data_IF_219014211639
#
_entry.id   IF_219014211639
#
_cell.length_a   1.000
_cell.length_b   1.000
_cell.length_c   1.000
_cell.angle_alpha   90.00
_cell.angle_beta   90.00
_cell.angle_gamma   90.00
#
_symmetry.space_group_name_H-M   'P 1'
#
loop_
_entity.id
_entity.type
_entity.pdbx_description
1 polymer ?
#
# COMPACT_ATOMS: atom_id res chain seq x y z
N UNK A 1 -4.29 -22.83 1.59
CA UNK A 1 -5.53 -21.41 1.35
C UNK A 1 -5.91 -21.22 3.12
N UNK A 2 -5.49 -19.56 2.77
CA UNK A 2 -5.78 -18.75 4.43
C UNK A 2 -7.05 -18.92 4.12
N UNK A 3 -8.09 -19.54 5.31
CA UNK A 3 -9.56 -19.36 5.36
C UNK A 3 -10.12 -18.72 6.23
N UNK A 4 -10.62 -17.31 5.54
CA UNK A 4 -11.20 -16.81 5.93
C UNK A 4 -12.85 -16.57 6.86
N UNK A 5 -12.87 -15.44 7.36
CA UNK A 5 -13.98 -15.67 8.47
C UNK A 5 -15.27 -15.27 7.77
N UNK A 6 -16.35 -15.28 7.95
CA UNK A 6 -17.29 -15.22 6.88
C UNK A 6 -17.31 -13.33 7.20
N UNK A 7 -18.04 -13.35 8.49
CA UNK A 7 -17.96 -11.81 8.57
C UNK A 7 -16.55 -11.49 9.28
N UNK A 8 -16.14 -10.13 9.12
CA UNK A 8 -14.77 -9.65 10.02
C UNK A 8 -15.25 -9.76 11.15
N UNK A 9 -14.42 -10.37 12.16
CA UNK A 9 -14.48 -10.50 13.71
C UNK A 9 -13.70 -8.99 14.17
N UNK A 10 -14.48 -8.07 14.47
CA UNK A 10 -14.55 -6.70 15.32
C UNK A 10 -14.19 -7.12 16.64
N UNK A 11 -14.02 -8.11 17.48
CA UNK A 11 -13.30 -7.84 18.39
C UNK A 11 -11.98 -8.07 18.15
N UNK A 12 -11.27 -9.50 17.73
CA UNK A 12 -10.13 -9.92 17.62
C UNK A 12 -9.80 -8.17 16.62
N UNK A 13 -10.05 -7.68 15.46
CA UNK A 13 -9.79 -6.71 14.89
C UNK A 13 -9.32 -5.48 15.97
N UNK A 14 -9.94 -5.13 16.69
CA UNK A 14 -10.13 -4.24 18.07
C UNK A 14 -9.16 -4.31 19.18
N UNK A 15 -8.55 -5.88 19.29
CA UNK A 15 -7.87 -6.32 20.44
C UNK A 15 -6.43 -6.59 19.50
N UNK A 16 -6.24 -6.60 18.51
CA UNK A 16 -5.08 -6.23 17.17
C UNK A 16 -4.52 -5.09 17.74
N UNK A 17 -5.92 -3.61 17.23
CA UNK A 17 -5.35 -2.15 17.45
C UNK A 17 -4.75 -1.89 18.33
N UNK A 18 -5.30 -2.05 19.88
CA UNK A 18 -4.89 -2.17 20.89
C UNK A 18 -3.62 -2.76 21.07
N UNK A 19 -3.13 -3.73 20.88
CA UNK A 19 -1.74 -4.08 20.80
C UNK A 19 -0.71 -3.49 20.35
N UNK A 20 -1.48 -2.98 18.90
CA UNK A 20 -0.19 -1.68 18.35
C UNK A 20 -0.53 -0.44 18.95
N UNK A 21 -1.69 0.31 19.82
CA UNK A 21 -1.58 1.61 20.27
C UNK A 21 -0.79 1.28 21.47
N UNK A 22 -0.67 0.25 22.45
CA UNK A 22 0.33 0.16 23.50
C UNK A 22 1.82 -0.29 22.79
N UNK A 23 2.66 -0.06 21.69
CA UNK A 23 3.62 -0.25 21.34
C UNK A 23 4.62 1.16 21.19
N UNK A 24 5.88 1.21 21.63
CA UNK A 24 6.62 2.96 22.05
C UNK A 24 6.22 3.29 21.57
N UNK A 25 6.11 4.73 21.42
CA UNK A 25 6.96 5.64 20.43
C UNK A 25 8.25 5.82 20.37
N UNK A 26 8.51 5.60 18.74
CA UNK A 26 9.99 5.50 18.33
C UNK A 26 10.29 7.45 17.95
N UNK A 27 11.62 7.68 17.99
CA UNK A 27 11.90 8.85 17.02
C UNK A 27 12.40 8.64 15.97
N UNK A 28 12.44 9.99 15.40
CA UNK A 28 12.57 9.68 14.16
C UNK A 28 14.14 10.70 13.70
N UNK A 29 15.02 10.65 12.83
CA UNK A 29 15.31 11.58 12.32
C UNK A 29 15.48 12.79 11.70
N UNK A 30 14.19 13.19 11.05
CA UNK A 30 13.61 13.90 10.72
C UNK A 30 13.19 15.48 11.82
N UNK A 31 12.63 15.03 12.88
CA UNK A 31 12.63 16.21 14.02
C UNK A 31 12.42 15.31 15.13
N UNK A 32 12.83 16.42 16.19
CA UNK A 32 12.25 15.89 17.40
C UNK A 32 10.54 15.86 17.85
N UNK A 33 9.41 16.14 16.91
CA UNK A 33 8.45 16.70 17.54
C UNK A 33 7.64 15.27 16.63
N UNK A 34 8.81 14.78 15.38
CA UNK A 34 8.67 14.13 14.76
C UNK A 34 8.51 12.28 14.83
N UNK A 35 7.51 11.74 15.56
CA UNK A 35 7.19 10.45 15.70
C UNK A 35 7.03 8.86 14.98
N UNK A 36 7.49 7.94 14.74
CA UNK A 36 7.12 6.83 14.30
C UNK A 36 6.42 5.70 15.53
N UNK A 37 4.88 5.49 14.54
CA UNK A 37 3.87 4.87 15.80
C UNK A 37 2.89 4.62 14.76
N UNK A 38 2.29 3.18 14.82
CA UNK A 38 0.87 2.80 14.00
C UNK A 38 -0.16 3.89 14.47
N UNK A 39 -0.52 4.83 15.30
CA UNK A 39 -1.74 5.76 15.24
C UNK A 39 -0.97 7.28 15.29
N UNK A 40 0.13 7.28 15.10
CA UNK A 40 0.46 9.03 15.30
C UNK A 40 1.85 9.17 14.69
N UNK A 41 2.06 10.22 13.88
CA UNK A 41 3.19 10.66 13.36
C UNK A 41 4.01 11.57 14.01
N UNK A 42 3.39 12.06 15.08
CA UNK A 42 3.79 13.38 15.95
C UNK A 42 3.61 13.30 17.58
N UNK A 43 4.70 13.62 17.91
CA UNK A 43 5.00 13.63 19.72
C UNK A 43 4.20 14.52 19.86
N UNK A 44 3.88 15.70 19.61
CA UNK A 44 2.71 16.58 20.41
C UNK A 44 1.41 16.31 19.23
N UNK A 45 0.11 15.99 19.89
CA UNK A 45 -1.35 16.40 19.59
C UNK A 45 -1.81 17.07 20.57
N UNK A 46 -3.52 17.31 20.14
CA UNK A 46 -4.37 17.88 20.82
C UNK A 46 -6.13 16.79 21.32
N UNK A 47 -6.26 16.96 21.96
CA UNK A 47 -7.27 15.90 22.57
C UNK A 47 -8.11 16.42 23.30
N UNK A 48 -9.62 16.07 22.99
CA UNK A 48 -10.70 17.10 24.20
C UNK A 48 -10.56 15.67 25.25
N UNK A 49 -10.43 16.37 26.79
CA UNK A 49 -10.13 16.03 27.80
C UNK A 49 -11.08 16.78 28.30
N UNK A 50 -12.40 16.18 29.06
CA UNK A 50 -13.00 16.93 29.90
C UNK A 50 -13.99 17.97 29.13
N UNK A 51 -14.35 17.60 28.11
CA UNK A 51 -14.76 19.11 27.37
C UNK A 51 -13.82 19.92 26.63
N UNK A 52 -12.72 19.74 27.28
CA UNK A 52 -11.34 21.16 26.71
C UNK A 52 -10.60 20.17 25.90
N UNK A 53 -9.85 21.32 24.98
CA UNK A 53 -9.02 20.91 23.98
C UNK A 53 -7.72 21.13 24.76
N UNK A 54 -6.85 19.96 24.89
CA UNK A 54 -5.93 19.95 25.65
C UNK A 54 -4.70 19.54 24.64
N UNK A 55 -3.14 20.31 24.85
CA UNK A 55 -2.20 19.75 24.03
C UNK A 55 -1.66 19.01 25.22
N UNK A 56 -1.28 17.64 24.14
CA UNK A 56 -0.69 16.68 25.17
C UNK A 56 0.85 16.28 24.37
N UNK A 57 2.03 16.28 25.07
CA UNK A 57 3.26 16.19 25.04
C UNK A 57 3.37 14.31 24.49
N UNK A 58 3.13 13.24 24.11
CA UNK A 58 2.73 12.01 24.40
C UNK A 58 4.19 11.37 24.30
N UNK A 59 5.19 12.01 23.70
CA UNK A 59 6.59 11.46 23.58
C UNK A 59 7.57 11.90 24.91
N UNK A 60 7.13 12.70 25.40
CA UNK A 60 8.12 13.36 26.58
C UNK A 60 7.51 13.28 27.92
N UNK A 61 5.92 13.46 28.07
CA UNK A 61 5.32 13.31 29.34
C UNK A 61 4.35 11.91 29.15
N UNK A 62 4.80 10.90 30.28
CA UNK A 62 4.46 9.70 30.71
C UNK A 62 2.69 9.97 31.46
N UNK A 63 1.98 11.26 31.21
CA UNK A 63 0.62 11.48 31.89
C UNK A 63 0.09 11.72 30.35
N UNK A 64 0.54 12.98 29.83
CA UNK A 64 -0.15 13.10 28.19
C UNK A 64 -0.20 11.96 27.80
N UNK A 65 1.28 10.74 27.41
CA UNK A 65 1.13 9.79 26.71
C UNK A 65 -0.09 8.42 27.54
N UNK A 66 -0.39 8.84 28.43
CA UNK A 66 -1.65 7.64 28.86
C UNK A 66 -2.72 8.31 28.71
N UNK A 67 -2.89 9.33 28.92
CA UNK A 67 -3.99 10.18 28.51
C UNK A 67 -4.36 10.30 27.05
N UNK A 68 -3.71 10.42 25.85
CA UNK A 68 -3.71 10.17 24.39
C UNK A 68 -4.11 8.63 24.21
N UNK A 69 -3.54 7.66 25.15
CA UNK A 69 -3.82 6.59 24.86
C UNK A 69 -5.37 5.97 24.75
N UNK A 70 -5.65 6.31 26.56
CA UNK A 70 -7.09 6.39 26.71
C UNK A 70 -7.93 6.72 25.51
N UNK A 71 -7.93 7.76 25.47
CA UNK A 71 -8.58 8.30 24.70
C UNK A 71 -8.70 7.83 23.03
N UNK A 72 -7.49 7.33 22.59
CA UNK A 72 -7.73 6.82 21.00
C UNK A 72 -7.95 5.11 21.57
N UNK A 73 -8.25 4.33 22.62
CA UNK A 73 -8.61 3.32 22.96
C UNK A 73 -10.34 3.49 23.17
N UNK A 74 -10.90 4.33 23.27
CA UNK A 74 -12.14 5.12 23.47
C UNK A 74 -12.98 4.91 22.26
N UNK A 75 -11.93 5.58 21.36
CA UNK A 75 -11.99 5.76 20.00
C UNK A 75 -12.64 4.01 19.39
N UNK A 76 -11.49 3.28 19.34
CA UNK A 76 -11.03 1.89 18.59
C UNK A 76 -12.10 1.12 19.14
N UNK A 77 -12.47 0.86 20.56
CA UNK A 77 -13.82 0.43 21.16
C UNK A 77 -15.23 0.70 20.70
N UNK A 78 -15.26 2.03 20.05
CA UNK A 78 -16.80 2.73 19.95
C UNK A 78 -16.27 2.28 18.33
N UNK A 79 -15.68 2.40 17.45
CA UNK A 79 -15.55 1.94 15.99
C UNK A 79 -16.07 0.44 15.67
N UNK A 80 -17.27 0.59 14.88
CA UNK A 80 -18.04 -0.76 14.81
C UNK A 80 -17.82 -1.36 13.03
N UNK A 81 -16.84 -0.93 12.27
CA UNK A 81 -16.44 -1.29 10.88
C UNK A 81 -15.12 -1.06 10.81
N UNK A 82 -14.29 -2.34 10.03
CA UNK A 82 -13.10 -2.30 9.66
C UNK A 82 -12.58 -1.49 8.93
N UNK A 83 -12.98 -0.82 8.28
CA UNK A 83 -12.86 0.50 7.58
C UNK A 83 -12.35 1.38 8.42
N UNK A 84 -13.29 1.82 9.45
CA UNK A 84 -12.70 3.27 10.39
C UNK A 84 -11.67 2.56 11.09
N UNK A 85 -11.81 1.40 11.36
CA UNK A 85 -10.40 1.19 12.58
C UNK A 85 -9.01 1.14 11.61
N UNK A 86 -9.39 0.63 10.50
CA UNK A 86 -7.97 0.76 9.68
C UNK A 86 -8.22 2.24 9.32
N UNK A 87 -8.49 3.33 9.52
CA UNK A 87 -8.08 4.90 8.87
C UNK A 87 -7.48 5.41 10.20
N UNK A 88 -7.87 4.70 11.43
CA UNK A 88 -6.93 5.41 12.39
C UNK A 88 -5.69 5.06 12.32
N UNK A 89 -4.90 3.81 11.43
CA UNK A 89 -3.78 3.29 11.17
C UNK A 89 -3.03 4.66 10.67
N UNK A 90 -1.55 5.15 10.73
CA UNK A 90 -0.99 6.01 10.00
C UNK A 90 -0.67 4.89 8.87
N UNK A 91 -0.81 5.47 7.53
CA UNK A 91 0.17 5.28 6.18
C UNK A 91 1.44 4.52 6.55
N UNK A 92 2.48 4.67 6.89
CA UNK A 92 3.26 3.90 6.68
C UNK A 92 3.06 2.41 7.02
N UNK A 93 1.96 2.14 8.22
CA UNK A 93 1.50 0.87 8.88
C UNK A 93 0.44 0.20 7.75
N UNK A 94 0.13 1.01 7.49
CA UNK A 94 -1.48 0.61 6.65
C UNK A 94 -1.26 -1.00 5.90
N UNK A 95 -0.04 -1.40 5.25
CA UNK A 95 -0.10 -2.58 4.82
C UNK A 95 0.08 -3.78 5.86
N UNK A 96 0.98 -3.28 7.06
CA UNK A 96 1.22 -4.26 8.32
C UNK A 96 0.20 -4.38 8.81
N UNK A 97 -0.07 -3.71 9.21
CA UNK A 97 -1.93 -3.70 9.36
C UNK A 97 -2.62 -4.76 8.90
N UNK A 98 -3.47 -4.90 7.85
CA UNK A 98 -4.15 -5.18 6.54
C UNK A 98 -2.88 -6.78 7.15
N UNK A 99 -1.82 -6.94 6.37
CA UNK A 99 -1.31 -8.43 7.07
C UNK A 99 -1.77 -9.05 8.39
N UNK A 100 -1.30 -8.05 9.58
CA UNK A 100 -1.58 -8.43 10.85
C UNK A 100 -3.19 -9.00 11.08
N UNK A 101 -3.92 -8.31 10.29
CA UNK A 101 -5.44 -7.81 10.45
C UNK A 101 -6.56 -9.73 9.55
N UNK A 102 -5.26 -9.68 8.62
CA UNK A 102 -5.83 -10.78 7.64
C UNK A 102 -6.89 -12.16 8.69
N UNK A 103 -6.33 -12.62 9.58
CA UNK A 103 -7.03 -13.64 10.70
C UNK A 103 -8.75 -13.21 10.93
N UNK A 104 -9.04 -11.74 11.17
CA UNK A 104 -10.09 -11.18 11.75
C UNK A 104 -10.41 -10.89 10.64
N UNK A 105 -10.25 -10.90 8.96
CA UNK A 105 -11.19 -9.87 8.26
C UNK A 105 -11.89 -10.91 7.66
N UNK A 106 -13.25 -10.27 7.22
CA UNK A 106 -13.59 -11.20 6.27
C UNK A 106 -13.01 -11.28 4.72
N UNK A 107 -13.00 -11.93 4.04
CA UNK A 107 -12.05 -12.16 2.57
C UNK A 107 -12.58 -10.50 1.33
N UNK A 108 -13.58 -10.13 1.65
CA UNK A 108 -14.32 -8.75 0.72
C UNK A 108 -13.47 -7.89 1.51
N UNK A 109 -13.45 -7.37 3.55
CA UNK A 109 -13.09 -6.60 3.66
C UNK A 109 -11.52 -6.57 3.77
N UNK A 110 -10.83 -7.64 3.58
CA UNK A 110 -8.92 -8.32 3.92
C UNK A 110 -9.33 -7.62 2.03
N UNK A 111 -9.84 -7.88 0.84
CA UNK A 111 -9.62 -7.20 -0.26
C UNK A 111 -9.71 -6.23 -0.60
N UNK A 112 -10.85 -5.37 -0.23
CA UNK A 112 -10.51 -3.95 0.03
C UNK A 112 -9.98 -3.19 0.62
N UNK A 113 -9.04 -3.78 1.86
CA UNK A 113 -8.28 -2.75 2.61
C UNK A 113 -7.02 -3.21 2.13
N UNK A 114 -6.77 -3.91 1.50
CA UNK A 114 -5.44 -4.30 0.43
C UNK A 114 -5.10 -3.41 -0.26
N UNK A 115 -6.26 -3.47 -0.91
CA UNK A 115 -6.50 -2.58 -2.23
C UNK A 115 -5.82 -1.02 -1.99
N UNK A 116 -6.69 -0.35 -1.03
CA UNK A 116 -6.68 0.73 -0.29
C UNK A 116 -5.19 1.13 0.23
N UNK A 117 -4.87 -0.03 1.48
CA UNK A 117 -3.42 -0.03 1.61
C UNK A 117 -2.36 0.13 0.84
N UNK A 118 -2.48 -0.80 -0.39
CA UNK A 118 -1.42 -0.15 -1.55
C UNK A 118 -1.79 0.73 -2.12
N UNK A 119 -2.63 1.00 -2.98
CA UNK A 119 -2.71 2.50 -3.42
C UNK A 119 -2.58 3.84 -3.01
N UNK A 120 -2.31 3.51 -1.25
CA UNK A 120 -2.50 4.79 -0.60
C UNK A 120 -0.66 4.70 -0.06
N UNK A 121 0.05 4.05 -0.55
CA UNK A 121 1.26 3.96 -0.19
C UNK A 121 2.38 4.03 -1.02
N UNK A 122 3.24 5.11 -0.58
CA UNK A 122 4.32 5.14 -1.93
C UNK A 122 5.57 4.37 -1.75
N UNK A 123 5.72 3.86 -3.37
CA UNK A 123 6.51 2.18 -3.15
C UNK A 123 5.98 1.24 -2.33
N UNK A 124 5.26 0.52 -2.15
CA UNK A 124 4.69 -0.07 -1.31
C UNK A 124 5.29 -1.58 -1.17
N UNK A 125 6.50 -1.99 -2.84
CA UNK A 125 7.26 -3.03 -2.61
C UNK A 125 8.11 -2.77 -2.06
N UNK A 126 8.91 -1.66 -1.26
CA UNK A 126 10.19 -1.18 -0.78
C UNK A 126 9.85 -1.41 1.05
N UNK A 127 8.42 -1.95 1.18
CA UNK A 127 8.26 -1.95 2.79
C UNK A 127 8.90 -3.07 3.16
N UNK A 128 9.86 -2.34 4.01
CA UNK A 128 10.91 -3.67 4.73
C UNK A 128 10.67 -4.81 5.45
N UNK A 129 8.75 -4.37 6.33
CA UNK A 129 8.13 -5.59 6.61
C UNK A 129 7.87 -6.42 6.09
N UNK A 130 8.44 -6.70 4.95
CA UNK A 130 7.39 -7.52 3.67
C UNK A 130 8.31 -8.09 2.76
N UNK A 131 8.49 -9.60 2.32
CA UNK A 131 9.29 -9.77 0.97
C UNK A 131 8.44 -9.85 -0.08
N UNK A 132 9.10 -9.51 -1.28
CA UNK A 132 7.95 -10.04 -2.60
C UNK A 132 7.34 -10.92 -2.42
N UNK A 133 7.12 -12.13 -2.04
CA UNK A 133 6.59 -13.62 -1.69
C UNK A 133 5.65 -13.63 -0.83
N UNK A 134 5.77 -12.60 0.03
CA UNK A 134 4.53 -12.21 1.13
C UNK A 134 3.27 -11.45 0.35
N UNK A 135 3.98 -10.40 -0.55
CA UNK A 135 2.99 -9.60 -1.14
C UNK A 135 2.31 -10.36 -2.19
N UNK A 136 2.81 -11.32 -2.83
CA UNK A 136 2.11 -12.31 -4.00
C UNK A 136 1.05 -13.32 -2.58
N UNK A 137 1.35 -13.65 -2.05
CA UNK A 137 0.33 -14.25 -1.49
C UNK A 137 -0.56 -13.95 -0.94
N UNK A 138 -0.54 -12.15 -0.37
CA UNK A 138 -1.58 -11.38 0.18
C UNK A 138 -2.83 -11.60 -1.00
N UNK A 139 -2.21 -10.87 -2.23
CA UNK A 139 -2.68 -10.57 -3.81
C UNK A 139 -3.21 -11.81 -3.82
N UNK A 140 -2.88 -12.85 -3.91
CA UNK A 140 -3.89 -14.32 -4.16
C UNK A 140 -4.88 -14.60 -3.26
N UNK A 141 -4.46 -13.88 -2.08
CA UNK A 141 -5.33 -14.43 -1.41
C UNK A 141 -6.76 -13.61 -1.26
N UNK A 142 -6.61 -12.31 -2.16
CA UNK A 142 -7.74 -11.42 -2.09
C UNK A 142 -8.49 -11.86 -3.01
N UNK A 143 -10.22 -11.52 -3.05
CA UNK A 143 -11.24 -11.70 -4.00
C UNK A 143 -10.71 -10.44 -5.22
N UNK A 144 -10.42 -10.80 -6.06
CA UNK A 144 -10.64 -9.54 -7.19
C UNK A 144 -11.76 -8.58 -7.35
N UNK A 145 -12.85 -9.36 -7.31
CA UNK A 145 -14.04 -8.32 -7.27
C UNK A 145 -14.45 -6.96 -6.01
N UNK A 146 -13.40 -7.59 -4.89
CA UNK A 146 -13.56 -6.36 -4.04
C UNK A 146 -12.61 -5.98 -3.96
N UNK A 147 -11.07 -6.38 -4.64
CA UNK A 147 -9.80 -5.85 -4.25
C UNK A 147 -9.78 -4.47 -5.56
N UNK A 148 -10.22 -5.16 -6.48
CA UNK A 148 -10.37 -3.43 -7.74
C UNK A 148 -11.63 -2.97 -8.03
N UNK A 149 -11.74 -1.69 -8.22
CA UNK A 149 -13.46 -1.13 -8.33
C UNK A 149 -13.93 -1.77 -9.57
N UNK A 150 -15.06 -0.96 -10.25
CA UNK A 150 -15.71 -1.89 -11.00
C UNK A 150 -15.01 -1.96 -12.33
N UNK A 151 -14.74 -0.59 -12.48
CA UNK A 151 -13.83 0.00 -13.93
C UNK A 151 -12.64 -0.85 -14.38
N UNK A 152 -11.64 -0.91 -13.46
CA UNK A 152 -10.68 -1.67 -12.58
C UNK A 152 -10.58 -2.80 -13.25
N UNK A 153 -11.92 -3.96 -12.91
CA UNK A 153 -11.87 -5.11 -12.70
C UNK A 153 -12.52 -5.35 -14.33
N UNK A 154 -13.06 -4.56 -14.95
CA UNK A 154 -13.48 -4.13 -16.35
C UNK A 154 -12.45 -4.56 -17.28
N UNK A 155 -11.78 -3.13 -16.92
CA UNK A 155 -10.29 -3.47 -17.72
C UNK A 155 -9.49 -4.35 -17.79
N UNK A 156 -9.33 -4.99 -16.36
CA UNK A 156 -8.74 -6.47 -16.13
C UNK A 156 -9.58 -7.73 -16.63
N UNK A 157 -10.76 -7.92 -16.86
CA UNK A 157 -11.68 -8.18 -17.93
C UNK A 157 -11.02 -8.15 -19.48
N UNK A 158 -11.16 -7.40 -19.47
CA UNK A 158 -10.96 -7.38 -20.98
C UNK A 158 -9.27 -7.03 -21.45
N UNK A 159 -8.23 -7.36 -20.85
CA UNK A 159 -6.78 -7.49 -20.95
C UNK A 159 -6.64 -9.42 -21.93
N UNK A 160 -6.07 -9.25 -23.10
CA UNK A 160 -5.44 -10.36 -23.35
C UNK A 160 -5.64 -11.20 -23.02
N UNK A 161 -4.94 -12.95 -23.14
CA UNK A 161 -4.35 -13.58 -22.31
C UNK A 161 -3.28 -13.50 -21.89
N UNK A 162 -2.43 -13.23 -23.44
CA UNK A 162 -0.99 -12.31 -22.94
C UNK A 162 -0.82 -10.95 -23.01
N UNK A 163 -0.19 -10.36 -22.10
CA UNK A 163 -0.14 -8.75 -21.77
C UNK A 163 0.86 -8.88 -21.53
N UNK A 164 1.79 -7.51 -22.68
CA UNK A 164 3.14 -6.61 -22.25
C UNK A 164 2.92 -5.60 -21.40
N UNK A 165 3.70 -5.49 -20.28
CA UNK A 165 3.79 -4.45 -19.17
C UNK A 165 5.21 -3.91 -19.47
N UNK A 166 4.94 -2.75 -18.46
CA UNK A 166 6.77 -1.77 -18.67
C UNK A 166 6.63 -1.45 -17.50
N UNK A 167 7.89 -1.46 -17.38
CA UNK A 167 8.41 -1.01 -15.67
C UNK A 167 9.52 0.13 -15.74
N UNK A 168 9.53 1.47 -15.57
CA UNK A 168 11.02 2.05 -15.91
C UNK A 168 11.44 1.99 -14.23
N UNK A 169 12.75 1.62 -14.26
CA UNK A 169 14.08 2.05 -13.19
C UNK A 169 14.90 3.19 -13.37
N UNK A 170 15.85 3.61 -12.13
CA UNK A 170 16.98 4.39 -12.34
C UNK A 170 17.96 3.07 -13.03
N UNK A 171 18.75 3.98 -13.23
CA UNK A 171 20.08 3.51 -14.11
C UNK A 171 21.29 2.76 -13.09
N UNK A 172 21.14 3.60 -11.76
CA UNK A 172 21.98 3.27 -10.98
C UNK A 172 21.52 1.98 -9.73
N UNK A 173 20.21 1.59 -10.12
CA UNK A 173 19.83 0.38 -9.30
C UNK A 173 18.57 -0.46 -10.47
N UNK A 174 19.77 -0.77 -11.24
CA UNK A 174 18.96 -2.41 -12.38
C UNK A 174 18.50 -3.51 -11.78
N UNK A 175 18.66 -3.43 -10.50
CA UNK A 175 18.21 -5.03 -9.61
C UNK A 175 16.77 -4.79 -8.98
N UNK A 176 16.59 -3.29 -9.13
CA UNK A 176 14.88 -3.09 -8.91
C UNK A 176 13.85 -3.40 -10.16
N UNK A 177 13.97 -3.70 -11.25
CA UNK A 177 12.95 -4.69 -12.39
C UNK A 177 12.41 -5.28 -11.65
N UNK A 178 12.96 -6.37 -10.38
CA UNK A 178 12.06 -7.47 -10.37
C UNK A 178 11.26 -7.06 -9.46
N UNK A 179 9.96 -5.99 -9.29
CA UNK A 179 8.85 -5.55 -8.52
C UNK A 179 7.87 -6.05 -9.04
N UNK A 180 6.83 -6.03 -7.56
CA UNK A 180 5.20 -6.44 -8.22
C UNK A 180 4.79 -5.72 -9.51
N UNK A 181 4.83 -4.25 -9.40
CA UNK A 181 4.35 -2.59 -9.52
C UNK A 181 5.14 -2.87 -10.99
N UNK A 182 3.97 -2.80 -12.17
CA UNK A 182 4.23 -2.63 -13.46
C UNK A 182 3.32 -1.55 -14.26
N UNK A 183 3.24 -1.16 -15.53
CA UNK A 183 2.03 -0.24 -16.16
C UNK A 183 2.04 -1.11 -17.22
N UNK A 184 0.44 -0.98 -17.72
CA UNK A 184 0.44 -1.47 -19.21
C UNK A 184 1.10 0.37 -19.99
N UNK A 185 1.33 1.28 -19.64
CA UNK A 185 1.78 2.28 -20.51
C UNK A 185 2.51 2.31 -20.50
N UNK A 186 3.51 2.39 -21.64
CA UNK A 186 5.17 2.53 -21.68
C UNK A 186 5.69 4.53 -21.42
N UNK A 187 4.91 5.16 -21.56
CA UNK A 187 4.79 6.47 -21.22
C UNK A 187 4.94 6.47 -20.10
N UNK A 188 4.60 5.91 -19.42
CA UNK A 188 3.86 5.93 -17.94
C UNK A 188 5.71 5.15 -17.25
N UNK A 189 6.12 4.52 -17.62
CA UNK A 189 7.18 3.55 -17.65
C UNK A 189 8.29 4.74 -17.53
N UNK A 190 8.16 5.43 -18.67
CA UNK A 190 9.36 6.43 -19.25
C UNK A 190 9.63 7.54 -18.09
N UNK A 191 7.92 8.05 -17.63
CA UNK A 191 8.43 9.03 -16.43
C UNK A 191 8.41 8.72 -15.37
N UNK A 192 8.48 7.24 -15.06
CA UNK A 192 9.26 6.83 -13.78
C UNK A 192 10.54 6.58 -13.40
N UNK A 193 10.84 6.59 -14.89
CA UNK A 193 12.69 6.04 -15.37
C UNK A 193 12.79 7.11 -15.09
N UNK A 194 12.61 8.60 -15.77
CA UNK A 194 13.32 10.10 -15.89
C UNK A 194 12.70 10.59 -14.60
N UNK A 195 12.13 10.02 -13.46
CA UNK A 195 11.48 10.99 -12.09
C UNK A 195 12.70 11.47 -11.74
N UNK A 196 12.90 12.74 -11.18
CA UNK A 196 13.64 13.53 -10.83
C UNK A 196 15.07 13.93 -11.13
N UNK A 197 14.96 14.16 -13.13
CA UNK A 197 16.59 14.48 -13.49
C UNK A 197 17.31 13.56 -13.16
N UNK A 198 16.81 12.28 -13.25
CA UNK A 198 17.76 10.84 -13.12
C UNK A 198 17.64 10.49 -14.94
N UNK A 199 19.05 9.46 -14.98
CA UNK A 199 18.67 8.83 -16.13
C UNK A 199 18.07 7.27 -15.42
N UNK A 200 17.40 7.23 -16.53
CA UNK A 200 16.42 5.56 -16.08
C UNK A 200 16.08 4.93 -17.66
N UNK A 201 15.97 3.48 -17.03
CA UNK A 201 15.67 2.49 -18.10
C UNK A 201 13.88 1.78 -18.21
N UNK A 202 13.65 2.20 -19.31
CA UNK A 202 12.41 1.21 -19.69
C UNK A 202 12.76 -0.21 -19.56
N UNK A 203 11.89 -1.12 -19.18
CA UNK A 203 11.92 -2.48 -19.05
C UNK A 203 10.48 -2.76 -19.69
N UNK A 204 10.37 -3.99 -20.38
CA UNK A 204 9.36 -4.24 -21.03
C UNK A 204 9.47 -6.38 -20.80
N UNK A 205 8.34 -6.79 -20.42
CA UNK A 205 8.13 -8.13 -19.94
C UNK A 205 6.71 -8.65 -20.86
N UNK A 206 6.65 -9.80 -20.80
CA UNK A 206 5.12 -10.51 -21.26
C UNK A 206 4.61 -11.47 -20.22
N UNK A 207 3.59 -11.34 -19.37
CA UNK A 207 2.35 -12.00 -18.56
C UNK A 207 1.33 -12.56 -19.24
N UNK A 208 1.30 -13.83 -18.32
CA UNK A 208 -0.28 -14.21 -19.00
C UNK A 208 -1.22 -13.76 -18.00
N UNK A 209 -2.09 -13.12 -19.14
CA UNK A 209 -3.44 -12.73 -17.90
C UNK A 209 -3.71 -13.56 -16.49
N UNK A 210 -3.99 -14.72 -16.12
CA UNK A 210 -4.51 -15.61 -15.35
C UNK A 210 -3.07 -15.21 -14.01
N UNK A 211 -1.70 -14.49 -14.13
CA UNK A 211 -0.58 -14.05 -13.22
C UNK A 211 -0.35 -12.98 -12.97
N UNK A 212 -1.64 -11.95 -13.61
CA UNK A 212 -2.08 -10.78 -13.16
C UNK A 212 -2.46 -10.53 -11.62
N UNK A 213 -2.34 -10.18 -10.86
CA UNK A 213 -2.91 -10.07 -9.76
C UNK A 213 -3.85 -8.89 -8.80
N UNK A 214 -3.78 -7.77 -9.23
CA UNK A 214 -4.46 -6.94 -9.90
C UNK A 214 -4.05 -5.96 -11.00
N UNK A 215 -4.97 -5.05 -11.13
CA UNK A 215 -5.03 -3.90 -11.56
C UNK A 215 -5.35 -3.07 -11.16
N UNK A 216 -4.74 -1.22 -11.15
CA UNK A 216 -5.24 -0.14 -10.39
C UNK A 216 -4.80 0.94 -11.35
N UNK A 217 -5.99 1.84 -11.62
CA UNK A 217 -5.81 2.82 -12.03
C UNK A 217 -6.21 4.38 -11.52
N UNK A 218 -6.22 3.98 -10.38
CA UNK A 218 -7.03 5.41 -9.22
C UNK A 218 -5.65 6.41 -9.14
N UNK A 219 -4.76 6.09 -9.53
CA UNK A 219 -3.54 7.46 -9.74
C UNK A 219 -3.16 7.81 -11.44
N UNK A 220 -3.64 7.39 -12.23
CA UNK A 220 -3.40 7.34 -13.50
C UNK A 220 -2.37 6.43 -13.88
N UNK A 221 -2.48 5.88 -13.12
CA UNK A 221 -0.84 4.55 -13.42
C UNK A 221 -1.00 3.40 -14.00
N UNK A 222 -2.29 3.35 -14.17
CA UNK A 222 -2.46 2.12 -15.19
C UNK A 222 -1.49 0.68 -14.40
N UNK A 223 -1.68 0.66 -13.22
CA UNK A 223 -0.52 -0.55 -12.64
C UNK A 223 -1.55 -1.43 -12.75
N UNK A 224 -0.40 -2.53 -12.77
CA UNK A 224 -0.63 -3.91 -13.23
C UNK A 224 0.77 -4.67 -11.86
N UNK A 225 -0.27 -5.72 -11.10
CA UNK A 225 0.85 -5.98 -10.13
C UNK A 225 0.60 -7.59 -10.59
N UNK A 226 2.01 -7.94 -10.57
CA UNK A 226 2.27 -9.01 -11.23
C UNK A 226 2.75 -10.18 -10.44
N UNK A 227 2.57 -11.15 -10.41
CA UNK A 227 3.21 -12.99 -9.96
C UNK A 227 4.90 -12.06 -10.70
N UNK A 228 5.83 -12.28 -9.92
CA UNK A 228 7.00 -12.21 -10.48
C UNK A 228 7.81 -13.31 -10.70
N UNK A 229 7.20 -14.77 -10.77
CA UNK A 229 7.16 -16.05 -11.36
C UNK A 229 7.01 -16.50 -12.67
N UNK A 230 6.05 -15.78 -13.07
CA UNK A 230 5.58 -15.50 -14.48
C UNK A 230 6.06 -14.61 -15.53
N UNK A 231 6.71 -13.90 -15.25
CA UNK A 231 7.45 -12.70 -15.91
C UNK A 231 8.08 -13.74 -16.96
N UNK A 232 8.22 -13.42 -18.55
CA UNK A 232 8.67 -13.51 -19.57
C UNK A 232 9.34 -12.73 -20.16
N UNK A 233 10.34 -12.90 -21.21
CA UNK A 233 10.73 -11.64 -22.00
C UNK A 233 11.34 -10.37 -21.99
N UNK A 234 11.80 -10.59 -20.66
CA UNK A 234 12.03 -9.35 -19.78
C UNK A 234 13.58 -8.60 -20.68
N UNK A 235 13.02 -8.04 -21.38
CA UNK A 235 14.37 -6.16 -22.18
C UNK A 235 14.05 -5.62 -21.83
N UNK A 236 15.14 -4.64 -22.21
CA UNK A 236 15.04 -3.22 -21.72
C UNK A 236 13.96 -2.59 -23.25
N UNK A 237 13.14 -1.64 -23.30
CA UNK A 237 12.20 -0.88 -24.29
C UNK A 237 12.73 0.00 -25.01
N UNK A 238 13.13 0.27 -26.33
CA UNK A 238 13.74 1.05 -27.02
C UNK A 238 12.59 2.02 -26.83
N UNK A 239 12.37 3.45 -26.43
CA UNK A 239 11.42 4.38 -26.42
C UNK A 239 11.66 4.58 -27.91
N UNK A 240 10.44 4.85 -28.89
CA UNK A 240 10.66 5.53 -29.73
C UNK A 240 11.02 6.94 -30.02
N UNK A 241 11.85 7.03 -30.76
CA UNK A 241 12.79 8.50 -30.62
C UNK A 241 11.20 9.15 -31.09
N UNK A 242 10.71 10.25 -30.98
CA UNK A 242 9.82 11.14 -31.60
C UNK A 242 10.32 11.28 -32.92
N UNK A 243 9.63 11.52 -34.20
CA UNK A 243 9.84 11.89 -35.14
C UNK A 243 9.85 13.81 -35.46
N UNK A 244 11.09 14.53 -35.26
CA UNK A 244 10.95 15.55 -34.86
C UNK A 244 10.60 16.20 -36.29
N UNK A 245 10.23 15.47 -37.87
CA UNK A 245 9.88 15.52 -38.95
C UNK A 245 8.59 16.35 -39.40
N UNK A 246 8.05 16.77 -38.23
CA UNK A 246 6.35 17.12 -38.63
C UNK A 246 6.53 18.72 -37.83
N UNK A 247 7.55 19.46 -37.84
CA UNK A 247 7.71 20.93 -37.38
C UNK A 247 8.12 21.11 -38.39
N UNK A 248 7.69 21.91 -39.24
CA UNK A 248 7.52 23.02 -40.95
C UNK A 248 6.73 23.71 -41.28
#
# INVERSE_FOLDING_TARGET
MTKFPKETNMEGLKELALSLLYLDIQKTKFSPMVVSHPFTNNGITAQIVNGEVKTLNIFENKDDLNTWRKGMEDIINKTDKPYSLYFLINKPYALVFVKFAMPYLSQKDFSSLLSDAWTRTEMPSNDSNFKPSEFIKLFKSADKRFLMETDELQQYEELPDTVTVYRGVKSDRPNKVLQLSWTLDPDKAEWFAKRFDEDGVVYEATIDKKNILALFSRRDESEIIVDLDYLRDLTEYEIPSEDMSQVQ
#
